data_IF_740976807517
#
_entry.id   IF_740976807517
#
_cell.length_a   1.000
_cell.length_b   1.000
_cell.length_c   1.000
_cell.angle_alpha   90.00
_cell.angle_beta   90.00
_cell.angle_gamma   90.00
#
_symmetry.space_group_name_H-M   'P 1'
#
loop_
_entity.id
_entity.type
_entity.pdbx_description
1 polymer ?
#
# COMPACT_ATOMS: atom_id res chain seq x y z
N UNK A 1 -29.12 8.02 8.17
CA UNK A 1 -28.65 7.13 8.58
C UNK A 1 -27.68 5.87 7.54
N UNK A 2 -27.48 6.54 6.48
CA UNK A 2 -26.95 5.56 5.56
C UNK A 2 -25.00 5.47 5.28
N UNK A 3 -24.37 6.45 5.69
CA UNK A 3 -23.03 6.62 5.83
C UNK A 3 -22.67 5.87 6.75
N UNK A 4 -23.37 5.08 7.93
CA UNK A 4 -22.74 4.72 8.68
C UNK A 4 -23.42 3.04 8.39
N UNK A 5 -23.70 2.67 7.28
CA UNK A 5 -24.13 1.20 7.33
C UNK A 5 -22.70 0.77 6.56
N UNK A 6 -22.06 1.15 5.78
CA UNK A 6 -20.61 0.57 5.60
C UNK A 6 -19.60 0.37 6.62
N UNK A 7 -19.18 -1.21 6.33
CA UNK A 7 -18.41 -1.79 7.45
C UNK A 7 -16.97 -0.72 7.77
N UNK A 8 -16.42 -0.49 6.07
CA UNK A 8 -15.43 0.82 5.86
C UNK A 8 -15.53 2.16 6.91
N UNK A 9 -16.70 2.62 6.74
CA UNK A 9 -16.83 3.90 7.30
C UNK A 9 -16.60 3.62 8.85
N UNK A 10 -17.30 2.56 9.73
CA UNK A 10 -17.65 2.11 10.94
C UNK A 10 -16.56 1.80 11.45
N UNK A 11 -15.51 1.19 10.77
CA UNK A 11 -14.25 1.16 11.26
C UNK A 11 -12.87 2.74 11.51
N UNK A 12 -13.76 3.69 11.07
CA UNK A 12 -12.98 4.86 11.11
C UNK A 12 -13.68 5.58 12.06
N UNK A 13 -15.04 5.56 12.35
CA UNK A 13 -15.51 5.76 13.57
C UNK A 13 -15.03 5.51 15.09
N UNK A 14 -15.08 4.19 15.01
CA UNK A 14 -14.23 3.19 15.74
C UNK A 14 -13.12 4.48 16.46
N UNK A 15 -12.08 4.09 15.46
CA UNK A 15 -10.91 4.69 15.47
C UNK A 15 -10.99 5.94 16.46
N UNK A 16 -11.83 6.57 15.40
CA UNK A 16 -11.94 7.96 15.90
C UNK A 16 -12.72 8.12 17.11
N UNK A 17 -13.56 7.49 17.69
CA UNK A 17 -14.09 7.77 18.96
C UNK A 17 -13.03 7.19 20.19
N UNK A 18 -12.33 5.93 19.91
CA UNK A 18 -11.05 6.01 20.62
C UNK A 18 -9.90 7.08 20.77
N UNK A 19 -9.60 7.24 19.96
CA UNK A 19 -7.98 8.50 19.95
C UNK A 19 -9.07 10.12 20.30
N UNK A 20 -10.72 10.08 20.32
CA UNK A 20 -11.62 11.34 20.77
C UNK A 20 -11.08 11.47 22.36
N UNK A 21 -11.23 10.20 22.80
CA UNK A 21 -10.91 9.95 24.28
C UNK A 21 -9.44 10.73 24.53
N UNK A 22 -8.98 9.64 24.30
CA UNK A 22 -7.37 10.75 24.73
C UNK A 22 -7.40 12.11 23.79
N UNK A 23 -7.81 12.49 22.99
CA UNK A 23 -7.91 13.65 22.19
C UNK A 23 -8.64 14.94 23.12
N UNK A 24 -9.42 14.72 24.54
CA UNK A 24 -9.95 15.35 25.14
C UNK A 24 -11.17 15.91 24.00
N UNK A 25 -12.04 15.19 23.21
CA UNK A 25 -12.88 15.67 21.87
C UNK A 25 -11.84 16.87 21.06
N UNK A 26 -11.36 17.27 21.26
CA UNK A 26 -10.49 18.37 20.94
C UNK A 26 -9.82 18.00 19.25
N UNK A 27 -10.47 18.49 18.32
CA UNK A 27 -10.27 17.88 16.65
C UNK A 27 -8.92 18.43 16.45
N UNK A 28 -8.22 19.39 17.11
CA UNK A 28 -7.14 19.51 16.27
C UNK A 28 -5.63 18.64 16.81
N UNK A 29 -6.33 18.30 18.28
CA UNK A 29 -4.82 16.86 18.56
C UNK A 29 -5.45 15.89 17.80
N UNK A 30 -7.10 15.55 17.59
CA UNK A 30 -7.37 14.52 17.22
C UNK A 30 -6.75 14.20 15.39
N UNK A 31 -6.65 15.52 14.26
CA UNK A 31 -6.32 15.77 13.57
C UNK A 31 -4.33 15.48 13.85
N UNK A 32 -3.71 15.84 14.45
CA UNK A 32 -2.70 15.40 15.22
C UNK A 32 -2.57 14.20 14.71
N UNK A 33 -3.09 13.06 16.00
CA UNK A 33 -2.62 11.92 16.02
C UNK A 33 -3.41 10.91 14.38
N UNK A 34 -4.04 11.50 13.99
CA UNK A 34 -4.27 10.61 11.94
C UNK A 34 -2.75 10.96 11.42
N UNK A 35 -2.75 12.36 11.22
CA UNK A 35 -1.45 13.23 11.01
C UNK A 35 -0.27 12.17 11.10
N UNK A 36 0.07 11.59 12.53
CA UNK A 36 1.54 11.23 12.98
C UNK A 36 1.50 9.72 12.61
N UNK A 37 0.03 9.14 12.87
CA UNK A 37 0.11 7.39 12.01
C UNK A 37 0.34 7.72 10.90
N UNK A 38 -0.16 8.44 9.81
CA UNK A 38 0.40 8.81 8.54
C UNK A 38 1.54 8.92 8.33
N UNK A 39 1.84 9.94 8.89
CA UNK A 39 3.47 10.24 8.74
C UNK A 39 4.75 9.14 9.34
N UNK A 40 4.37 8.65 10.64
CA UNK A 40 4.86 7.26 10.42
C UNK A 40 5.29 6.58 9.55
N UNK A 41 4.12 5.85 8.67
CA UNK A 41 4.33 5.33 7.63
C UNK A 41 4.61 5.77 6.49
N UNK A 42 4.40 6.68 5.90
CA UNK A 42 5.09 7.80 4.62
C UNK A 42 6.89 7.56 5.29
N UNK A 43 7.08 8.26 6.00
CA UNK A 43 8.73 7.83 6.87
C UNK A 43 9.37 6.48 6.69
N UNK A 44 8.23 5.82 6.82
CA UNK A 44 9.11 4.21 6.58
C UNK A 44 9.03 3.86 5.22
N UNK A 45 8.39 4.09 4.31
CA UNK A 45 7.99 4.02 2.43
C UNK A 45 9.45 4.95 2.47
N UNK A 46 9.78 6.59 2.43
CA UNK A 46 10.70 7.64 2.20
C UNK A 46 11.90 6.31 2.45
N UNK A 47 12.11 5.67 3.70
CA UNK A 47 13.30 4.81 4.20
C UNK A 47 13.47 3.65 3.40
N UNK A 48 12.44 3.37 2.43
CA UNK A 48 12.54 1.90 1.89
C UNK A 48 13.47 2.27 0.44
N UNK A 49 12.48 3.28 -0.04
CA UNK A 49 12.97 3.62 -1.12
C UNK A 49 14.79 4.37 -1.30
N UNK A 50 14.93 5.25 0.05
CA UNK A 50 16.35 5.51 0.05
C UNK A 50 17.27 4.47 0.60
N UNK A 51 17.22 3.57 1.16
CA UNK A 51 17.82 2.55 0.94
C UNK A 51 18.40 1.56 -0.19
N UNK A 52 17.21 1.59 -1.17
CA UNK A 52 17.52 1.06 -2.45
C UNK A 52 18.19 2.02 -3.53
N UNK A 53 17.71 3.23 -3.53
CA UNK A 53 18.31 4.31 -4.20
C UNK A 53 18.29 5.73 -3.73
N UNK A 54 20.32 5.20 -2.98
CA UNK A 54 20.48 6.79 -2.30
C UNK A 54 20.40 7.36 -3.35
N UNK A 55 20.69 7.72 -4.37
CA UNK A 55 21.59 8.90 -4.77
C UNK A 55 20.02 9.54 -5.43
N UNK A 56 18.95 8.97 -5.40
CA UNK A 56 17.93 9.64 -5.57
C UNK A 56 16.82 10.43 -4.30
N UNK A 57 17.47 10.61 -3.14
CA UNK A 57 17.03 10.76 -2.07
C UNK A 57 15.92 12.20 -1.82
N UNK A 58 16.57 12.97 -2.50
CA UNK A 58 15.85 14.84 -2.75
C UNK A 58 14.33 14.12 -3.61
N UNK A 59 14.68 13.13 -4.60
CA UNK A 59 13.11 13.18 -5.65
C UNK A 59 12.75 12.44 -4.98
N UNK A 60 12.80 11.19 -3.82
CA UNK A 60 11.79 10.66 -3.07
C UNK A 60 10.99 11.64 -2.04
N UNK A 61 12.06 12.36 -1.13
CA UNK A 61 11.63 13.12 -0.32
C UNK A 61 10.98 13.93 -0.63
N UNK A 62 10.76 15.04 -1.78
CA UNK A 62 9.62 15.90 -2.76
C UNK A 62 8.48 14.80 -2.79
N UNK A 63 8.67 13.84 -3.35
CA UNK A 63 7.65 13.19 -3.91
C UNK A 63 6.68 12.22 -2.92
N UNK A 64 7.02 12.02 -2.03
CA UNK A 64 6.73 10.95 -0.44
C UNK A 64 6.18 12.16 0.36
N UNK A 65 7.36 13.30 1.01
CA UNK A 65 7.24 14.16 2.00
C UNK A 65 6.47 15.20 1.38
N UNK A 66 7.17 15.33 0.53
CA UNK A 66 6.28 16.98 0.54
C UNK A 66 5.62 17.76 -0.99
N UNK A 67 5.15 16.48 -1.28
CA UNK A 67 3.56 16.66 -2.58
C UNK A 67 2.96 16.80 -1.40
N UNK A 68 2.26 18.12 -2.06
CA UNK A 68 1.25 18.80 -1.12
C UNK A 68 -0.14 18.28 -1.24
N UNK A 69 -0.55 17.63 -2.69
CA UNK A 69 -1.78 16.49 -2.77
C UNK A 69 -1.33 15.39 -1.73
N UNK A 70 -0.13 14.78 -1.75
CA UNK A 70 0.01 13.58 -1.04
C UNK A 70 -0.01 14.16 0.63
N UNK A 71 0.41 15.20 1.06
CA UNK A 71 0.72 15.65 2.25
C UNK A 71 -0.99 16.05 3.05
N UNK A 72 -2.30 16.88 1.80
CA UNK A 72 -3.21 17.13 2.14
C UNK A 72 -4.00 15.68 2.99
N UNK A 73 -4.27 14.41 1.16
CA UNK A 73 -4.76 13.29 1.83
C UNK A 73 -4.20 12.09 2.43
N UNK A 74 -3.36 12.75 3.16
CA UNK A 74 -2.39 12.16 4.19
C UNK A 74 -2.60 12.78 5.32
N UNK A 75 -3.19 13.54 5.71
CA UNK A 75 -3.95 14.71 6.69
C UNK A 75 -5.19 14.43 7.40
N UNK A 76 -5.79 14.94 8.03
CA UNK A 76 -7.15 14.91 8.45
C UNK A 76 -7.86 13.63 9.46
N UNK A 77 -9.54 13.57 9.72
CA UNK A 77 -9.86 12.39 10.13
C UNK A 77 -10.71 11.99 9.00
N UNK A 78 -10.06 11.00 8.39
CA UNK A 78 -9.77 10.29 6.99
C UNK A 78 -9.36 9.26 6.78
N UNK A 79 -10.26 8.21 5.92
CA UNK A 79 -9.61 7.16 5.60
C UNK A 79 -8.27 7.13 5.21
N UNK A 80 -8.17 7.51 4.06
CA UNK A 80 -6.98 8.15 3.54
C UNK A 80 -5.62 8.24 4.57
N UNK A 81 -5.55 8.81 5.50
CA UNK A 81 -4.28 9.00 6.75
C UNK A 81 -4.10 7.25 7.07
N UNK A 82 -5.09 6.79 7.53
CA UNK A 82 -4.90 5.12 8.39
C UNK A 82 -4.22 4.53 6.97
N UNK A 83 -5.24 4.25 5.80
CA UNK A 83 -4.39 3.64 4.60
C UNK A 83 -3.07 4.03 4.00
N UNK A 84 -2.59 5.27 4.30
CA UNK A 84 -1.44 5.41 3.79
C UNK A 84 -0.22 5.22 4.71
N UNK A 85 -0.58 5.65 6.40
CA UNK A 85 0.54 5.04 7.34
C UNK A 85 0.46 3.72 6.89
N UNK A 86 -0.72 2.85 6.89
CA UNK A 86 -0.62 1.24 6.95
C UNK A 86 0.32 0.45 5.86
N UNK A 87 -0.30 1.41 4.77
CA UNK A 87 0.96 0.91 3.92
C UNK A 87 2.03 1.08 3.55
N UNK A 88 2.77 2.26 4.04
CA UNK A 88 3.97 2.38 4.46
C UNK A 88 4.75 1.52 5.41
N UNK A 89 4.06 1.20 6.75
CA UNK A 89 4.22 0.24 7.61
C UNK A 89 4.23 -1.09 6.76
N UNK A 90 3.76 -1.99 6.30
CA UNK A 90 3.46 -2.82 4.85
C UNK A 90 4.83 -3.11 4.41
N UNK A 91 4.86 -2.02 3.70
CA UNK A 91 6.32 -1.60 2.80
C UNK A 91 7.35 -2.30 3.83
N UNK A 92 7.46 -1.78 4.99
CA UNK A 92 8.52 -2.02 5.47
C UNK A 92 8.80 -3.23 6.23
N UNK A 93 8.11 -3.50 6.79
CA UNK A 93 7.75 -5.04 7.74
C UNK A 93 7.87 -5.73 7.02
N UNK A 94 7.21 -5.84 5.33
CA UNK A 94 7.25 -7.00 4.37
C UNK A 94 9.10 -7.03 3.94
N UNK A 95 9.48 -5.79 3.65
CA UNK A 95 10.87 -5.70 3.11
C UNK A 95 11.80 -6.45 4.11
N UNK A 96 12.05 -5.90 5.45
CA UNK A 96 12.55 -6.17 6.52
C UNK A 96 12.17 -7.44 6.74
N UNK A 97 11.18 -8.41 6.85
CA UNK A 97 10.74 -9.86 6.92
C UNK A 97 11.73 -10.55 5.63
N UNK A 98 10.64 -10.40 4.76
CA UNK A 98 11.29 -10.99 3.29
C UNK A 98 13.06 -10.81 2.37
N UNK A 99 13.63 -9.81 2.92
CA UNK A 99 14.91 -9.36 2.42
C UNK A 99 15.69 -9.60 3.31
N UNK A 100 15.75 -8.55 4.71
CA UNK A 100 16.62 -8.66 5.68
C UNK A 100 16.61 -9.76 6.97
N UNK A 101 15.46 -10.47 6.46
CA UNK A 101 15.15 -11.77 7.48
C UNK A 101 15.33 -10.93 9.03
N UNK A 102 14.75 -9.91 9.20
CA UNK A 102 15.38 -9.56 10.34
C UNK A 102 14.02 -9.56 11.28
N UNK A 103 13.92 -9.02 12.63
CA UNK A 103 12.90 -9.16 13.79
C UNK A 103 11.49 -9.30 13.05
N UNK A 104 11.09 -11.09 12.55
CA UNK A 104 10.86 -11.56 12.28
C UNK A 104 8.99 -11.35 12.72
N UNK A 105 9.11 -11.85 13.96
CA UNK A 105 7.52 -12.07 14.52
C UNK A 105 6.96 -10.47 14.85
N UNK A 106 8.09 -9.53 15.24
CA UNK A 106 7.02 -7.65 14.90
C UNK A 106 7.06 -7.80 13.46
N UNK A 107 8.00 -7.92 12.81
CA UNK A 107 7.40 -7.58 10.97
C UNK A 107 6.08 -8.46 11.02
N UNK A 108 5.73 -9.30 10.97
CA UNK A 108 4.50 -10.21 10.72
C UNK A 108 3.36 -9.78 11.58
N UNK A 109 3.46 -9.36 12.85
CA UNK A 109 2.63 -8.55 13.58
C UNK A 109 1.87 -7.18 12.90
N UNK A 110 3.18 -6.78 12.40
CA UNK A 110 2.74 -5.39 11.80
C UNK A 110 2.27 -5.56 10.41
N UNK A 111 2.80 -6.59 9.56
CA UNK A 111 1.86 -7.36 8.33
C UNK A 111 0.23 -7.31 8.79
N UNK A 112 -0.02 -8.28 9.46
CA UNK A 112 -1.05 -8.33 9.74
C UNK A 112 -1.91 -7.18 10.25
N UNK A 113 -2.10 -6.44 11.77
CA UNK A 113 -2.80 -5.23 11.65
C UNK A 113 -2.49 -4.20 10.75
N UNK A 114 -1.38 -4.29 9.61
CA UNK A 114 -1.86 -3.01 8.34
C UNK A 114 -2.70 -3.53 7.60
N UNK A 115 -2.33 -5.08 7.18
CA UNK A 115 -3.32 -5.84 6.36
C UNK A 115 -4.34 -5.75 6.66
N UNK A 116 -5.23 -5.63 7.51
CA UNK A 116 -6.42 -5.82 8.34
C UNK A 116 -6.86 -4.67 7.98
N UNK A 117 -6.10 -3.38 8.36
CA UNK A 117 -6.70 -2.11 8.34
C UNK A 117 -6.60 -1.73 6.95
N UNK A 118 -6.26 -2.13 6.18
CA UNK A 118 -6.01 -2.06 4.58
C UNK A 118 -6.90 -2.69 4.05
N UNK A 119 -7.76 -4.03 4.50
CA UNK A 119 -8.65 -4.54 4.29
C UNK A 119 -10.05 -4.26 4.48
N UNK A 120 -9.92 -4.01 5.65
CA UNK A 120 -11.16 -3.30 6.42
C UNK A 120 -11.99 -1.64 5.87
N UNK A 121 -10.79 -0.83 5.42
CA UNK A 121 -11.17 0.40 4.85
C UNK A 121 -11.07 0.13 3.41
N UNK A 122 -10.25 -0.78 2.73
CA UNK A 122 -9.92 -0.11 1.29
C UNK A 122 -9.44 -1.02 1.01
N UNK A 123 -9.69 -2.30 0.74
CA UNK A 123 -8.75 -3.84 -0.07
C UNK A 123 -8.54 -3.57 -1.09
N UNK A 124 -8.86 -3.24 -1.96
CA UNK A 124 -8.04 -2.88 -3.47
C UNK A 124 -6.84 -2.27 -3.65
N UNK A 125 -6.87 -1.06 -2.19
CA UNK A 125 -5.26 -1.15 -1.92
C UNK A 125 -4.12 -2.37 -1.87
N UNK A 126 -4.19 -3.24 -0.99
CA UNK A 126 -3.91 -4.36 -1.20
C UNK A 126 -3.65 -5.04 -1.96
N UNK A 127 -4.94 -5.38 -2.73
CA UNK A 127 -5.26 -6.40 -4.19
C UNK A 127 -3.44 -5.78 -4.90
N UNK A 128 -3.98 -4.31 -5.11
CA UNK A 128 -3.02 -3.93 -6.07
C UNK A 128 -1.25 -3.53 -5.71
N UNK A 129 -1.03 -3.24 -4.42
CA UNK A 129 0.14 -3.83 -3.64
C UNK A 129 0.92 -4.91 -3.32
N UNK A 130 0.40 -6.07 -3.06
CA UNK A 130 -0.02 -7.50 -3.43
C UNK A 130 2.05 -7.78 -4.49
N UNK A 131 0.94 -7.82 -5.85
CA UNK A 131 1.68 -7.86 -7.24
C UNK A 131 2.87 -6.95 -7.03
N UNK A 132 2.74 -5.98 -7.10
CA UNK A 132 3.61 -4.86 -6.47
C UNK A 132 4.78 -5.34 -6.03
N UNK A 133 4.73 -5.82 -4.70
CA UNK A 133 5.72 -6.53 -3.69
C UNK A 133 6.37 -7.20 -3.92
N UNK A 134 5.40 -8.63 -4.80
CA UNK A 134 6.19 -10.02 -5.06
C UNK A 134 7.10 -9.60 -6.16
N UNK A 135 6.61 -8.75 -7.69
CA UNK A 135 7.41 -8.56 -8.68
C UNK A 135 9.05 -7.81 -7.96
N UNK A 136 8.53 -7.23 -7.42
CA UNK A 136 9.62 -6.05 -6.60
C UNK A 136 10.72 -7.29 -6.30
N UNK A 137 10.57 -8.45 -4.91
CA UNK A 137 11.35 -8.85 -4.49
C UNK A 137 11.75 -10.16 -5.28
N UNK A 138 10.98 -10.16 -6.86
CA UNK A 138 11.41 -11.29 -8.12
C UNK A 138 12.75 -10.38 -9.01
N UNK A 139 12.36 -9.04 -9.33
CA UNK A 139 13.27 -8.28 -9.43
C UNK A 139 14.66 -8.28 -8.53
N UNK A 140 14.59 -7.78 -7.58
CA UNK A 140 15.69 -8.37 -6.86
C UNK A 140 16.33 -9.31 -6.67
N UNK A 141 15.71 -10.07 -6.65
CA UNK A 141 16.60 -11.71 -6.74
C UNK A 141 17.37 -12.02 -7.71
N UNK A 142 16.96 -11.12 -9.27
CA UNK A 142 17.36 -11.35 -10.35
C UNK A 142 18.53 -11.14 -11.12
N UNK A 143 18.65 -9.60 -9.80
CA UNK A 143 20.31 -9.52 -10.21
C UNK A 143 21.54 -11.12 -9.53
N UNK A 144 20.83 -11.50 -9.25
CA UNK A 144 22.22 -12.72 -8.70
C UNK A 144 22.44 -13.79 -10.04
N UNK A 145 21.22 -13.52 -10.94
CA UNK A 145 21.52 -14.31 -12.15
C UNK A 145 23.05 -13.37 -13.11
N UNK A 146 23.94 -13.87 -13.25
CA UNK A 146 25.32 -13.66 -14.10
C UNK A 146 25.39 -12.93 -15.19
N UNK A 147 24.55 -14.02 -16.25
CA UNK A 147 24.21 -13.91 -17.40
C UNK A 147 23.39 -12.43 -17.92
N UNK A 148 23.92 -12.05 -18.57
CA UNK A 148 23.05 -10.58 -19.26
C UNK A 148 21.93 -11.35 -19.90
N UNK A 149 21.69 -12.23 -21.09
CA UNK A 149 20.88 -12.75 -21.59
C UNK A 149 20.25 -13.50 -20.74
N UNK A 150 20.04 -13.84 -20.05
CA UNK A 150 19.17 -15.01 -18.95
C UNK A 150 18.68 -13.66 -18.20
N UNK A 151 19.07 -12.67 -17.78
CA UNK A 151 18.20 -11.79 -16.80
C UNK A 151 17.31 -11.04 -17.99
N UNK A 152 18.06 -10.40 -19.37
CA UNK A 152 16.34 -10.04 -20.20
C UNK A 152 15.37 -10.73 -20.69
N UNK A 153 15.81 -12.03 -20.69
CA UNK A 153 15.34 -12.82 -21.23
C UNK A 153 13.80 -13.29 -19.88
N UNK A 154 14.45 -13.16 -19.06
CA UNK A 154 13.53 -13.64 -17.81
C UNK A 154 12.79 -12.31 -17.20
N UNK A 155 13.30 -11.03 -17.68
CA UNK A 155 12.45 -10.02 -17.16
C UNK A 155 11.32 -9.53 -18.43
N UNK A 156 11.63 -10.09 -19.78
CA UNK A 156 11.00 -10.40 -20.77
C UNK A 156 9.86 -11.37 -20.66
N UNK A 157 10.32 -12.03 -20.08
CA UNK A 157 9.25 -13.11 -20.03
C UNK A 157 8.08 -12.65 -18.94
N UNK A 158 8.33 -12.38 -17.85
CA UNK A 158 7.58 -12.06 -17.13
C UNK A 158 6.52 -10.40 -17.03
N UNK A 159 6.96 -9.86 -17.96
CA UNK A 159 6.21 -8.66 -18.85
C UNK A 159 5.45 -9.14 -19.62
N UNK A 160 5.94 -10.41 -20.91
CA UNK A 160 4.58 -11.33 -21.45
C UNK A 160 3.59 -12.00 -21.06
N UNK A 161 4.27 -12.80 -19.36
CA UNK A 161 2.99 -12.63 -18.44
C UNK A 161 2.03 -11.91 -18.40
N UNK A 162 2.37 -10.85 -17.78
CA UNK A 162 1.73 -9.58 -17.40
C UNK A 162 0.99 -9.33 -18.40
N UNK A 163 1.19 -8.84 -19.27
CA UNK A 163 0.37 -8.58 -20.84
C UNK A 163 -0.28 -9.56 -20.99
N UNK A 164 -0.01 -10.68 -20.88
CA UNK A 164 -1.03 -12.13 -21.81
C UNK A 164 -2.08 -12.20 -20.41
N UNK A 165 -1.82 -11.98 -18.96
CA UNK A 165 -3.20 -12.25 -18.16
C UNK A 165 -3.88 -11.42 -18.06
N UNK A 166 -3.57 -9.77 -18.41
CA UNK A 166 -4.05 -8.50 -18.51
C UNK A 166 -5.21 -8.97 -19.69
N UNK A 167 -4.97 -9.41 -21.04
CA UNK A 167 -5.19 -9.88 -21.64
C UNK A 167 -6.64 -10.95 -21.68
N UNK A 168 -6.35 -11.84 -20.80
CA UNK A 168 -7.56 -12.55 -20.81
C UNK A 168 -8.40 -12.25 -19.83
N UNK A 169 -8.16 -11.64 -18.77
CA UNK A 169 -8.85 -10.98 -17.80
C UNK A 169 -9.60 -9.60 -18.50
N UNK A 170 -9.25 -8.94 -19.33
CA UNK A 170 -10.19 -7.92 -20.51
C UNK A 170 -10.93 -8.81 -21.35
N UNK A 171 -10.51 -9.92 -21.57
CA UNK A 171 -11.49 -11.12 -22.40
C UNK A 171 -12.69 -11.65 -22.12
N UNK A 172 -12.45 -11.59 -20.71
CA UNK A 172 -13.36 -12.12 -19.77
C UNK A 172 -14.72 -11.25 -20.03
N UNK A 173 -14.08 -10.28 -19.10
CA UNK A 173 -14.81 -9.05 -18.72
C UNK A 173 -15.51 -8.21 -20.26
N UNK A 174 -15.06 -8.35 -21.26
CA UNK A 174 -15.59 -8.16 -22.21
C UNK A 174 -16.70 -8.59 -22.79
N UNK A 175 -16.66 -10.67 -22.61
CA UNK A 175 -17.69 -11.52 -22.52
C UNK A 175 -18.83 -11.44 -21.55
N UNK A 176 -18.64 -10.86 -20.68
CA UNK A 176 -19.66 -11.12 -19.64
C UNK A 176 -20.23 -9.35 -20.12
N UNK A 177 -19.73 -8.64 -20.53
CA UNK A 177 -20.43 -7.08 -20.67
C UNK A 177 -21.15 -7.41 -21.51
N UNK A 178 -20.94 -8.40 -23.05
CA UNK A 178 -21.80 -8.54 -24.32
C UNK A 178 -23.02 -9.79 -23.96
N UNK A 179 -22.79 -10.75 -22.63
CA UNK A 179 -24.06 -11.38 -22.06
C UNK A 179 -24.88 -10.55 -21.57
N UNK A 180 -24.78 -10.02 -20.29
CA UNK A 180 -25.60 -8.71 -19.68
C UNK A 180 -26.16 -7.56 -21.08
N UNK A 181 -25.61 -7.33 -21.89
CA UNK A 181 -26.31 -6.37 -23.21
C UNK A 181 -26.99 -7.19 -24.20
N UNK A 182 -26.78 -8.63 -24.21
CA UNK A 182 -28.07 -9.27 -25.08
C UNK A 182 -28.89 -9.93 -24.44
N UNK A 183 -29.03 -10.11 -22.55
CA UNK A 183 -30.18 -10.31 -21.91
C UNK A 183 -31.34 -9.47 -21.50
N UNK A 184 -30.52 -7.80 -21.92
CA UNK A 184 -31.60 -6.54 -21.70
C UNK A 184 -32.54 -6.63 -23.18
#
# INVERSE_FOLDING_TARGET
>A
MGYLKGENNYMIVRITAILSFLSFQKYLILNLFFSMLSFSGVWRLYRFFYEQYPHLHKQFAIAILYLPTFVFWSSGILKDPICTGALGWITYAMYEAFYKKKDILKNVVIIFIAGYLLYVIKVYILISYVPFFLLFLVLKNVDLIKSRLLRVAFVLGLIFLAMAMFGTVMQQLAGTWALMAATM
#
